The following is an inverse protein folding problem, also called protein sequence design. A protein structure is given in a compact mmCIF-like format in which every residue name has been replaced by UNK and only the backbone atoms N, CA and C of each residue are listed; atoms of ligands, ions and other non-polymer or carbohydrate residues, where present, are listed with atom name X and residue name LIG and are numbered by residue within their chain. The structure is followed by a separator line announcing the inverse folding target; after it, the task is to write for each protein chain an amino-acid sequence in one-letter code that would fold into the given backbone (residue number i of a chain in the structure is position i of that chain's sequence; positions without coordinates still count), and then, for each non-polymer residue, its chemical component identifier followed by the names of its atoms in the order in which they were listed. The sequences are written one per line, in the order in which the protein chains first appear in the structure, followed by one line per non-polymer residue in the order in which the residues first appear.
data_IF_176422148049
#
_entry.id   IF_176422148049
#
_cell.length_a   1.000
_cell.length_b   1.000
_cell.length_c   1.000
_cell.angle_alpha   90.00
_cell.angle_beta   90.00
_cell.angle_gamma   90.00
#
_symmetry.space_group_name_H-M   'P 1'
#
loop_
_entity.id
_entity.type
_entity.pdbx_description
1 polymer ?
#
# COMPACT_ATOMS: atom_id res chain seq x y z
N UNK A 1 36.47 12.30 -14.28
CA UNK A 1 36.87 10.88 -14.56
C UNK A 1 35.50 10.67 -14.99
N UNK A 2 35.05 10.37 -16.03
CA UNK A 2 34.06 9.90 -16.79
C UNK A 2 34.11 8.04 -16.54
N UNK A 3 33.58 7.30 -15.67
CA UNK A 3 33.40 6.05 -16.26
C UNK A 3 32.25 5.22 -17.07
N UNK A 4 32.49 5.20 -18.20
CA UNK A 4 31.50 4.41 -18.75
C UNK A 4 31.51 2.66 -18.55
N UNK A 5 30.68 2.67 -18.29
CA UNK A 5 29.84 1.21 -17.82
C UNK A 5 28.58 0.87 -18.62
N UNK A 6 29.23 0.73 -20.37
CA UNK A 6 28.37 -0.17 -21.23
C UNK A 6 28.96 -1.50 -21.26
N UNK A 7 27.95 -1.91 -20.50
CA UNK A 7 28.11 -3.82 -21.22
C UNK A 7 27.09 -4.00 -22.08
N UNK A 8 27.37 -3.56 -23.40
CA UNK A 8 27.51 -4.24 -24.76
C UNK A 8 27.25 -5.72 -24.61
N UNK A 9 26.28 -6.57 -24.75
CA UNK A 9 26.26 -7.83 -25.74
C UNK A 9 27.75 -7.37 -26.84
N UNK A 10 28.26 -8.03 -26.84
CA UNK A 10 29.16 -8.55 -28.24
C UNK A 10 28.62 -8.99 -29.49
N UNK A 11 28.84 -7.35 -30.51
CA UNK A 11 28.11 -7.85 -31.64
C UNK A 11 28.84 -9.18 -32.69
N UNK A 12 27.93 -10.18 -32.50
CA UNK A 12 28.05 -11.14 -33.20
C UNK A 12 27.27 -12.27 -32.80
N UNK A 13 25.73 -12.63 -32.28
CA UNK A 13 25.23 -13.87 -32.62
C UNK A 13 24.11 -14.08 -33.59
N UNK A 14 24.27 -14.75 -34.83
CA UNK A 14 23.01 -15.73 -35.22
C UNK A 14 22.88 -16.50 -34.29
N UNK A 15 22.43 -16.40 -33.11
CA UNK A 15 21.95 -17.44 -32.22
C UNK A 15 20.96 -16.96 -31.04
N UNK A 16 19.91 -17.50 -30.50
CA UNK A 16 18.89 -17.36 -29.56
C UNK A 16 20.14 -16.88 -28.10
N UNK A 17 19.63 -15.79 -27.66
CA UNK A 17 20.22 -14.94 -26.63
C UNK A 17 19.70 -15.94 -25.53
N UNK A 18 20.80 -16.45 -24.61
CA UNK A 18 21.13 -17.20 -23.67
C UNK A 18 20.24 -17.10 -22.44
N UNK A 19 20.28 -18.08 -21.47
CA UNK A 19 19.66 -17.40 -19.96
C UNK A 19 20.63 -16.87 -19.45
N UNK A 20 19.87 -15.61 -18.72
CA UNK A 20 20.86 -15.13 -17.41
C UNK A 20 20.22 -15.33 -16.29
N UNK A 21 21.37 -16.01 -15.33
CA UNK A 21 20.75 -16.60 -14.29
C UNK A 21 22.09 -16.10 -13.36
N UNK A 22 21.08 -15.51 -12.45
CA UNK A 22 22.04 -14.49 -10.81
C UNK A 22 21.22 -15.81 -9.56
N UNK A 23 22.60 -16.32 -9.36
CA UNK A 23 22.02 -16.80 -8.18
C UNK A 23 23.15 -16.23 -6.45
N UNK A 24 22.16 -17.21 -5.28
CA UNK A 24 23.18 -16.77 -4.29
C UNK A 24 24.20 -15.28 -3.70
N UNK A 25 23.03 -14.29 -3.82
CA UNK A 25 23.14 -13.22 -3.64
C UNK A 25 24.20 -12.32 -4.78
N UNK A 26 23.73 -12.62 -6.09
CA UNK A 26 24.65 -12.27 -7.32
C UNK A 26 23.48 -10.70 -7.06
N UNK A 27 24.46 -9.66 -7.55
CA UNK A 27 24.05 -8.26 -7.61
C UNK A 27 25.11 -7.84 -8.94
N UNK A 28 23.76 -6.68 -9.71
CA UNK A 28 24.36 -5.85 -11.13
C UNK A 28 23.16 -4.65 -9.94
N UNK A 29 24.46 -3.75 -9.84
CA UNK A 29 23.84 -2.38 -9.16
C UNK A 29 24.43 -1.34 -9.78
N UNK A 30 23.79 -0.18 -10.63
CA UNK A 30 23.90 1.34 -11.46
C UNK A 30 24.15 2.25 -10.38
N UNK A 31 24.85 2.70 -9.34
CA UNK A 31 24.92 3.70 -7.49
C UNK A 31 25.60 4.58 -8.23
N UNK A 32 24.80 5.85 -7.72
CA UNK A 32 25.62 7.19 -7.67
C UNK A 32 26.43 6.98 -6.34
N UNK A 33 27.23 7.85 -5.69
CA UNK A 33 28.22 7.84 -4.41
C UNK A 33 27.28 9.00 -3.94
N UNK A 34 27.71 9.06 -2.46
CA UNK A 34 26.89 9.79 -1.47
C UNK A 34 27.53 11.48 -1.78
N UNK A 35 26.69 12.05 -1.84
CA UNK A 35 26.69 13.49 -2.54
C UNK A 35 27.78 13.85 -4.03
N UNK A 36 27.37 13.12 -4.59
CA UNK A 36 27.99 12.88 -5.98
C UNK A 36 26.96 13.97 -7.15
N UNK A 37 27.43 13.96 -7.96
CA UNK A 37 26.79 14.76 -9.49
C UNK A 37 26.25 14.24 -10.03
N UNK A 38 26.72 12.86 -10.34
CA UNK A 38 26.59 11.84 -11.64
C UNK A 38 25.63 11.15 -11.37
N UNK A 39 24.52 11.12 -12.44
CA UNK A 39 23.73 9.96 -12.51
C UNK A 39 24.05 8.99 -12.36
N UNK A 40 23.10 8.01 -12.13
CA UNK A 40 22.77 6.37 -12.46
C UNK A 40 22.69 6.00 -13.42
N UNK A 41 23.55 5.36 -14.19
CA UNK A 41 23.21 5.17 -15.94
C UNK A 41 22.35 4.07 -15.68
N UNK A 42 21.33 3.75 -17.01
CA UNK A 42 20.67 2.29 -17.23
C UNK A 42 21.10 0.97 -16.64
N UNK A 43 20.19 0.39 -16.33
CA UNK A 43 20.91 -0.93 -16.50
C UNK A 43 20.14 -1.88 -17.92
N UNK A 44 20.51 -2.48 -18.62
CA UNK A 44 19.65 -2.92 -19.82
C UNK A 44 20.25 -4.62 -19.99
N UNK A 45 19.24 -5.41 -19.78
CA UNK A 45 19.24 -6.86 -20.09
C UNK A 45 18.64 -7.57 -20.65
N UNK A 46 19.29 -8.42 -21.89
CA UNK A 46 18.91 -8.60 -22.74
C UNK A 46 19.44 -10.33 -23.02
N UNK A 47 18.19 -11.10 -23.22
CA UNK A 47 18.14 -12.54 -22.70
C UNK A 47 17.26 -13.63 -23.59
N UNK A 48 17.21 -14.50 -23.36
CA UNK A 48 16.33 -15.84 -23.06
C UNK A 48 15.33 -16.19 -22.49
N UNK A 49 15.88 -16.27 -21.47
CA UNK A 49 15.58 -16.35 -20.12
C UNK A 49 15.75 -15.47 -18.73
N UNK A 50 15.28 -14.96 -17.71
CA UNK A 50 16.15 -14.26 -16.91
C UNK A 50 15.78 -15.09 -15.54
N UNK A 51 16.72 -15.64 -14.69
CA UNK A 51 16.53 -16.49 -13.23
C UNK A 51 17.13 -15.41 -12.37
N UNK A 52 16.37 -15.11 -11.28
CA UNK A 52 16.90 -14.03 -10.43
C UNK A 52 16.68 -15.36 -9.20
N UNK A 53 17.98 -15.54 -8.19
CA UNK A 53 17.67 -16.97 -6.94
C UNK A 53 18.20 -16.46 -5.83
N UNK A 54 17.71 -16.96 -4.43
CA UNK A 54 18.43 -16.74 -4.07
C UNK A 54 19.06 -15.15 -3.27
N UNK A 55 18.32 -14.69 -3.08
CA UNK A 55 18.38 -12.88 -2.73
C UNK A 55 19.33 -12.15 -3.64
N UNK A 56 19.38 -13.05 -4.88
CA UNK A 56 19.94 -11.66 -5.47
C UNK A 56 19.34 -10.48 -6.19
N UNK A 57 20.18 -9.67 -6.71
CA UNK A 57 19.53 -8.36 -7.23
C UNK A 57 19.82 -7.33 -8.19
N UNK A 58 19.08 -6.94 -8.62
CA UNK A 58 19.54 -5.98 -9.75
C UNK A 58 18.89 -4.30 -9.13
N UNK A 59 19.94 -3.41 -9.53
CA UNK A 59 19.28 -2.15 -8.55
C UNK A 59 20.07 -1.12 -9.40
N UNK A 60 19.21 0.13 -9.25
CA UNK A 60 19.53 1.53 -9.91
C UNK A 60 19.22 2.52 -8.82
N UNK A 61 20.52 2.88 -8.10
CA UNK A 61 20.66 3.38 -6.56
C UNK A 61 20.89 4.62 -6.54
N UNK A 62 20.30 5.70 -6.21
CA UNK A 62 21.09 6.77 -5.41
C UNK A 62 21.15 7.31 -4.32
N UNK A 63 22.75 7.28 -3.75
CA UNK A 63 22.90 7.46 -2.35
C UNK A 63 22.44 8.66 -2.00
N UNK A 64 22.36 8.77 -0.50
CA UNK A 64 21.94 9.69 0.30
C UNK A 64 22.43 11.25 -0.40
N UNK A 65 21.55 12.45 -0.59
CA UNK A 65 22.05 13.77 -0.54
C UNK A 65 22.84 13.76 -2.33
N UNK A 66 23.05 12.67 -2.77
CA UNK A 66 23.48 12.90 -4.23
C UNK A 66 22.51 13.88 -5.19
N UNK A 67 23.26 14.66 -5.83
CA UNK A 67 22.86 15.39 -6.94
C UNK A 67 22.16 14.91 -8.69
N UNK A 68 22.75 13.60 -8.19
CA UNK A 68 22.53 12.11 -9.43
C UNK A 68 20.90 11.96 -9.29
N UNK A 69 20.49 11.61 -10.85
CA UNK A 69 19.43 10.80 -10.82
C UNK A 69 19.48 9.13 -11.34
N UNK A 70 18.13 8.49 -10.38
CA UNK A 70 18.82 7.36 -10.90
C UNK A 70 18.49 6.98 -12.35
N UNK A 71 19.19 5.95 -13.04
CA UNK A 71 19.29 5.57 -14.20
C UNK A 71 17.45 4.16 -14.14
N UNK A 72 17.31 3.81 -15.32
CA UNK A 72 15.71 3.14 -15.33
C UNK A 72 16.33 1.91 -15.83
N UNK A 73 15.70 0.85 -15.33
CA UNK A 73 16.01 -0.40 -15.53
C UNK A 73 15.21 -1.24 -16.91
N UNK A 74 15.81 -1.59 -17.37
CA UNK A 74 14.94 -2.41 -19.05
C UNK A 74 15.67 -3.69 -19.23
N UNK A 75 14.79 -4.46 -19.19
CA UNK A 75 14.97 -6.25 -19.48
C UNK A 75 14.00 -6.54 -20.63
N UNK A 76 14.39 -7.07 -21.59
CA UNK A 76 13.70 -7.86 -22.72
C UNK A 76 14.14 -9.18 -22.61
N UNK A 77 13.14 -10.00 -22.51
CA UNK A 77 13.42 -11.61 -22.26
C UNK A 77 13.02 -12.42 -23.49
N UNK A 78 12.81 -13.41 -23.91
CA UNK A 78 12.29 -13.70 -25.32
C UNK A 78 11.43 -14.94 -24.62
N UNK A 79 11.87 -15.66 -23.36
CA UNK A 79 10.64 -16.74 -22.77
C UNK A 79 10.26 -15.79 -21.33
N UNK A 80 11.12 -16.48 -20.14
CA UNK A 80 10.03 -15.78 -18.94
C UNK A 80 10.92 -15.22 -18.29
N UNK A 81 10.89 -14.47 -16.94
CA UNK A 81 11.23 -13.87 -16.09
C UNK A 81 10.98 -14.77 -14.80
N UNK A 82 11.44 -15.52 -13.75
CA UNK A 82 11.90 -15.49 -12.67
C UNK A 82 12.30 -14.77 -11.13
N UNK A 83 11.17 -14.63 -10.79
CA UNK A 83 12.28 -13.41 -9.55
C UNK A 83 11.46 -14.37 -8.19
N UNK A 84 12.68 -15.34 -7.58
CA UNK A 84 12.37 -16.32 -6.60
C UNK A 84 13.38 -15.36 -5.54
N UNK A 85 12.70 -15.09 -4.42
CA UNK A 85 12.93 -14.39 -3.00
C UNK A 85 14.94 -13.73 -3.80
N UNK A 86 14.27 -12.74 -4.68
CA UNK A 86 15.04 -11.86 -5.08
C UNK A 86 14.22 -10.59 -5.92
N UNK A 87 14.96 -9.49 -6.27
CA UNK A 87 14.61 -7.67 -6.18
C UNK A 87 15.17 -7.40 -7.55
N UNK A 88 14.03 -6.65 -8.28
CA UNK A 88 14.41 -5.50 -8.83
C UNK A 88 13.95 -4.73 -8.27
N UNK A 89 14.92 -3.73 -8.48
CA UNK A 89 14.82 -2.24 -7.93
C UNK A 89 15.24 -1.00 -8.40
N UNK A 90 14.93 0.40 -8.68
CA UNK A 90 14.91 1.45 -8.22
C UNK A 90 14.78 1.88 -7.10
N UNK A 91 15.68 2.92 -6.72
CA UNK A 91 15.79 3.31 -5.40
C UNK A 91 16.30 5.06 -5.37
N UNK A 92 15.89 5.65 -4.51
CA UNK A 92 16.35 6.91 -4.58
C UNK A 92 16.11 7.36 -3.10
N UNK A 93 17.52 7.13 -2.11
CA UNK A 93 17.77 7.50 -1.06
C UNK A 93 16.97 8.91 -0.88
N UNK A 94 17.06 9.19 0.47
CA UNK A 94 16.74 10.49 1.37
C UNK A 94 17.46 11.60 0.71
N UNK A 95 16.65 12.70 0.71
CA UNK A 95 17.85 14.10 0.20
C UNK A 95 18.05 14.24 -1.27
N UNK A 96 17.75 13.10 -1.89
CA UNK A 96 19.03 12.85 -3.12
C UNK A 96 18.15 13.00 -4.44
N UNK A 97 18.80 13.35 -5.44
CA UNK A 97 17.73 13.62 -6.42
C UNK A 97 17.72 14.81 -7.09
N UNK A 98 17.58 15.10 -8.18
CA UNK A 98 17.68 16.41 -9.07
C UNK A 98 15.94 16.48 -10.02
N UNK A 99 15.36 17.63 -9.61
CA UNK A 99 14.11 17.53 -10.13
C UNK A 99 14.29 18.28 -11.19
N UNK A 100 14.87 19.44 -11.56
CA UNK A 100 15.07 20.16 -12.71
C UNK A 100 15.66 18.47 -13.73
N UNK A 101 16.92 18.06 -13.51
CA UNK A 101 17.00 17.63 -14.38
C UNK A 101 16.07 16.25 -14.70
N UNK A 102 15.38 15.64 -13.73
CA UNK A 102 14.70 15.12 -14.10
C UNK A 102 13.27 15.15 -14.90
N UNK A 103 12.89 16.29 -14.74
CA UNK A 103 11.85 17.09 -15.38
C UNK A 103 12.00 16.67 -16.80
N UNK A 104 13.53 17.14 -17.34
CA UNK A 104 13.75 17.32 -18.71
C UNK A 104 14.24 15.96 -19.21
N UNK A 105 14.51 15.08 -18.34
CA UNK A 105 14.81 13.11 -19.08
C UNK A 105 13.90 13.12 -19.82
N UNK A 106 14.20 12.70 -21.19
CA UNK A 106 13.08 11.94 -21.89
C UNK A 106 12.49 10.44 -21.25
N UNK A 107 11.50 10.10 -21.05
CA UNK A 107 10.89 8.64 -20.36
C UNK A 107 11.48 8.48 -19.10
N UNK A 108 11.40 10.36 -18.47
CA UNK A 108 11.56 10.15 -17.02
C UNK A 108 13.15 9.16 -16.54
N UNK A 109 12.98 9.32 -14.93
CA UNK A 109 14.14 8.36 -14.19
C UNK A 109 13.62 7.51 -13.70
N UNK A 110 14.89 6.48 -12.75
CA UNK A 110 14.13 5.44 -12.25
C UNK A 110 13.39 4.78 -12.49
N UNK A 111 12.61 4.34 -13.84
CA UNK A 111 11.87 3.62 -14.16
C UNK A 111 12.32 2.21 -14.27
N UNK A 112 11.40 1.37 -14.37
CA UNK A 112 11.70 -0.10 -14.51
C UNK A 112 10.61 -0.54 -15.78
N UNK A 113 10.92 -1.31 -16.96
CA UNK A 113 10.12 -1.82 -17.74
C UNK A 113 10.86 -3.29 -18.02
N UNK A 114 9.78 -4.21 -18.09
CA UNK A 114 10.21 -5.70 -18.21
C UNK A 114 9.02 -6.29 -19.69
N UNK A 115 9.97 -6.78 -20.37
CA UNK A 115 9.14 -6.94 -21.15
C UNK A 115 9.62 -8.39 -21.90
N UNK A 116 8.69 -9.30 -21.68
CA UNK A 116 8.86 -11.36 -21.73
C UNK A 116 7.69 -11.75 -21.99
N UNK A 117 8.17 -12.98 -22.60
CA UNK A 117 6.84 -14.00 -22.54
C UNK A 117 5.87 -14.19 -21.57
N UNK A 118 6.10 -14.33 -20.07
CA UNK A 118 5.74 -14.56 -18.72
C UNK A 118 6.96 -13.73 -17.88
N UNK A 119 5.83 -13.43 -16.49
CA UNK A 119 6.71 -12.93 -15.47
C UNK A 119 6.66 -13.72 -14.64
N UNK A 120 7.06 -13.91 -13.28
CA UNK A 120 6.78 -14.81 -12.26
C UNK A 120 7.22 -14.18 -10.63
N UNK A 121 6.53 -13.43 -9.89
CA UNK A 121 7.20 -13.39 -8.33
C UNK A 121 6.74 -13.94 -7.19
N UNK A 122 7.78 -15.22 -6.70
CA UNK A 122 7.77 -16.23 -5.98
C UNK A 122 8.86 -15.79 -4.20
N UNK A 123 8.19 -16.27 -3.74
CA UNK A 123 9.03 -16.49 -2.20
C UNK A 123 9.56 -14.84 -1.53
N UNK A 124 9.23 -14.21 -2.00
CA UNK A 124 9.36 -12.58 -1.37
C UNK A 124 10.13 -11.75 -2.80
N UNK A 125 9.61 -12.42 -3.86
CA UNK A 125 9.98 -11.75 -5.14
C UNK A 125 9.08 -10.28 -5.35
N UNK A 126 10.41 -9.29 -6.07
CA UNK A 126 9.87 -8.01 -5.69
C UNK A 126 10.72 -7.51 -6.90
N UNK A 127 9.46 -6.38 -7.09
CA UNK A 127 10.06 -5.55 -8.44
C UNK A 127 9.30 -4.19 -7.91
N UNK A 128 10.50 -2.97 -7.50
CA UNK A 128 10.18 -1.93 -7.01
C UNK A 128 10.59 -0.62 -7.12
N UNK A 129 9.64 0.31 -7.45
CA UNK A 129 10.27 1.33 -7.87
C UNK A 129 10.12 2.53 -7.05
N UNK A 130 11.07 3.39 -5.78
CA UNK A 130 11.34 3.83 -4.35
C UNK A 130 11.47 4.78 -4.44
N UNK A 131 11.40 5.87 -3.93
CA UNK A 131 11.65 7.38 -3.64
C UNK A 131 11.03 8.16 -2.53
N UNK A 132 12.64 7.95 -1.56
CA UNK A 132 12.81 8.83 -0.40
C UNK A 132 13.14 10.38 -0.76
N UNK A 133 13.76 10.50 -1.58
CA UNK A 133 14.75 11.89 -2.54
C UNK A 133 13.64 12.81 -2.26
N UNK A 134 14.21 13.84 -3.51
CA UNK A 134 13.21 14.64 -4.22
C UNK A 134 12.64 14.57 -5.71
N UNK A 135 12.55 13.38 -5.76
CA UNK A 135 11.93 13.11 -7.57
C UNK A 135 10.32 12.19 -6.96
N UNK A 136 9.49 12.51 -7.72
CA UNK A 136 8.51 11.55 -7.73
C UNK A 136 8.94 9.94 -7.81
N UNK A 137 8.15 8.82 -7.51
CA UNK A 137 8.68 7.46 -7.50
C UNK A 137 8.96 6.86 -9.07
N UNK A 138 9.33 6.18 -9.42
CA UNK A 138 9.60 5.89 -10.93
C UNK A 138 8.27 5.14 -11.30
N UNK A 139 8.09 4.77 -12.80
CA UNK A 139 7.36 3.78 -12.99
C UNK A 139 7.42 2.71 -13.53
N UNK A 140 6.21 1.55 -13.21
CA UNK A 140 6.75 0.17 -13.67
C UNK A 140 6.05 -0.35 -14.57
N UNK A 141 6.22 -0.70 -15.68
CA UNK A 141 5.72 -0.79 -16.76
C UNK A 141 5.97 -2.61 -16.93
N UNK A 142 5.19 -3.52 -17.42
CA UNK A 142 5.40 -4.63 -17.53
C UNK A 142 4.26 -5.43 -18.65
N UNK A 143 5.05 -5.41 -19.64
CA UNK A 143 4.55 -6.49 -20.97
C UNK A 143 4.74 -7.60 -21.42
N UNK A 144 3.82 -8.85 -20.80
CA UNK A 144 4.13 -10.11 -20.75
C UNK A 144 3.09 -10.72 -21.54
N UNK A 145 3.59 -11.52 -22.77
CA UNK A 145 1.97 -11.85 -23.36
C UNK A 145 1.48 -13.24 -23.26
N UNK A 146 2.29 -13.93 -21.94
CA UNK A 146 1.49 -15.09 -21.87
C UNK A 146 0.61 -14.42 -20.53
N UNK A 147 1.53 -13.92 -19.43
CA UNK A 147 1.20 -14.05 -17.81
C UNK A 147 1.70 -13.29 -17.20
N UNK A 148 1.29 -12.80 -16.34
CA UNK A 148 2.49 -11.88 -14.67
C UNK A 148 1.78 -12.92 -13.81
N UNK A 149 2.61 -13.75 -12.98
CA UNK A 149 1.93 -14.68 -11.80
C UNK A 149 2.84 -13.69 -10.53
N UNK A 150 2.26 -12.87 -9.38
CA UNK A 150 2.48 -12.61 -8.25
C UNK A 150 1.94 -13.54 -7.14
N UNK A 151 2.67 -14.44 -6.97
CA UNK A 151 2.27 -16.00 -6.05
C UNK A 151 3.19 -16.13 -5.20
N UNK A 152 2.92 -17.06 -3.79
CA UNK A 152 3.27 -17.47 -3.36
C UNK A 152 4.05 -17.17 -1.49
N UNK A 153 4.93 -17.93 -0.93
CA UNK A 153 5.04 -17.15 0.60
C UNK A 153 5.72 -15.83 0.47
N UNK A 154 5.89 -15.48 1.35
CA UNK A 154 6.87 -14.24 1.85
C UNK A 154 6.24 -12.89 1.65
N UNK A 155 5.00 -12.62 1.19
CA UNK A 155 4.34 -10.75 0.70
C UNK A 155 5.18 -10.83 -0.66
N UNK A 156 4.92 -11.64 -1.67
CA UNK A 156 5.43 -10.77 -3.39
C UNK A 156 5.15 -9.50 -3.66
N UNK A 157 5.52 -8.93 -4.67
CA UNK A 157 5.13 -7.50 -4.43
C UNK A 157 5.82 -6.85 -5.83
N UNK A 158 4.81 -6.16 -6.56
CA UNK A 158 5.27 -4.43 -7.64
C UNK A 158 4.22 -3.60 -7.33
N UNK A 159 5.79 -2.66 -6.58
CA UNK A 159 5.40 -1.47 -5.78
C UNK A 159 5.78 -0.37 -6.42
N UNK A 160 5.01 0.70 -6.59
CA UNK A 160 5.83 1.91 -6.60
C UNK A 160 5.41 3.02 -5.35
N UNK A 161 6.65 3.61 -4.76
CA UNK A 161 6.21 3.94 -3.76
C UNK A 161 7.08 5.64 -3.73
N UNK A 162 6.27 6.92 -3.39
CA UNK A 162 6.80 7.96 -2.80
C UNK A 162 6.53 8.33 -1.04
N UNK A 163 8.01 8.86 -0.79
CA UNK A 163 7.81 9.68 0.71
C UNK A 163 8.37 10.67 0.96
N UNK A 164 8.18 11.28 1.86
CA UNK A 164 8.11 12.38 2.31
C UNK A 164 9.92 13.13 1.92
N UNK A 165 9.67 13.67 0.42
CA UNK A 165 11.32 14.49 -0.09
C UNK A 165 11.09 15.10 -0.91
N UNK A 166 9.79 14.48 -2.13
CA UNK A 166 9.37 15.07 -3.48
C UNK A 166 9.06 16.37 -3.81
N UNK A 167 9.26 17.31 -2.88
CA UNK A 167 8.72 18.52 -2.72
C UNK A 167 8.48 19.72 -4.10
N UNK A 168 9.24 18.67 -5.06
CA UNK A 168 8.98 20.06 -6.23
C UNK A 168 7.96 19.54 -7.72
N UNK A 169 7.33 18.57 -6.88
CA UNK A 169 5.93 18.12 -7.68
C UNK A 169 4.78 18.76 -7.47
N UNK A 170 4.18 19.47 -7.67
CA UNK A 170 2.89 20.36 -7.34
C UNK A 170 2.06 19.47 -6.49
N UNK A 171 1.14 20.21 -5.89
CA UNK A 171 0.03 19.83 -5.03
C UNK A 171 -0.80 18.54 -4.60
N UNK A 172 -1.02 18.63 -6.32
CA UNK A 172 -2.13 18.29 -6.91
C UNK A 172 -1.36 16.94 -7.89
N UNK A 173 -0.50 16.62 -7.97
CA UNK A 173 0.04 15.42 -8.65
C UNK A 173 0.11 14.12 -8.32
N UNK A 174 -0.22 12.83 -8.88
CA UNK A 174 0.40 11.57 -8.22
C UNK A 174 2.62 11.33 -8.23
N UNK A 175 2.26 11.03 -7.18
CA UNK A 175 3.39 10.85 -6.58
C UNK A 175 4.10 9.38 -6.12
N UNK A 176 2.74 8.37 -6.41
CA UNK A 176 2.90 7.32 -6.08
C UNK A 176 3.22 6.99 -7.89
N UNK A 177 4.33 6.28 -8.07
CA UNK A 177 4.53 6.46 -9.59
C UNK A 177 3.46 5.26 -10.39
N UNK A 178 3.19 5.14 -11.27
CA UNK A 178 2.37 4.29 -12.56
C UNK A 178 2.86 2.60 -12.22
N UNK A 179 1.69 1.87 -12.67
CA UNK A 179 2.55 0.44 -12.86
C UNK A 179 0.89 -0.38 -14.08
N UNK A 180 1.97 0.24 -14.65
CA UNK A 180 1.14 -0.79 -16.25
C UNK A 180 1.64 -2.01 -16.60
N UNK A 181 0.41 -2.73 -16.26
CA UNK A 181 0.78 -4.16 -16.53
C UNK A 181 0.07 -4.80 -17.81
N UNK A 182 0.63 -5.31 -19.14
CA UNK A 182 -0.25 -5.48 -20.34
C UNK A 182 0.03 -7.17 -20.29
N UNK A 183 -0.84 -7.85 -20.40
CA UNK A 183 -0.83 -9.49 -20.21
C UNK A 183 -1.58 -10.47 -20.22
N UNK A 184 -1.48 -11.48 -20.95
CA UNK A 184 -2.57 -12.30 -21.44
C UNK A 184 -3.33 -12.56 -20.37
N UNK A 185 -2.65 -12.99 -19.17
CA UNK A 185 -3.32 -13.24 -17.69
C UNK A 185 -2.38 -12.88 -16.75
N UNK A 186 -3.52 -11.72 -15.60
CA UNK A 186 -2.85 -11.50 -14.51
C UNK A 186 -3.22 -12.46 -13.07
N UNK A 187 -2.36 -12.78 -12.43
CA UNK A 187 -2.31 -13.59 -11.29
C UNK A 187 -2.18 -13.06 -10.06
N UNK A 188 -2.87 -12.78 -8.93
CA UNK A 188 -2.01 -12.00 -7.60
C UNK A 188 -2.74 -12.55 -6.31
N UNK A 189 -1.58 -13.47 -5.92
CA UNK A 189 -2.66 -14.25 -4.89
C UNK A 189 -1.67 -14.53 -3.42
N UNK A 190 -1.76 -15.01 -2.28
CA UNK A 190 -1.34 -15.57 -1.74
C UNK A 190 -0.69 -14.64 -0.46
N UNK A 191 -1.80 -12.99 -0.44
CA UNK A 191 -1.15 -11.70 0.45
C UNK A 191 -0.21 -11.12 -0.68
N UNK A 192 0.08 -11.71 -1.68
CA UNK A 192 0.72 -10.66 -2.93
C UNK A 192 0.41 -9.45 -3.15
N UNK A 193 0.56 -8.58 -3.47
CA UNK A 193 0.47 -6.94 -3.93
C UNK A 193 1.06 -6.22 -5.04
N UNK A 194 0.42 -5.36 -5.90
CA UNK A 194 0.53 -4.42 -6.48
C UNK A 194 -0.05 -3.27 -5.82
N UNK A 195 1.00 -2.22 -5.87
CA UNK A 195 0.50 -1.31 -5.16
C UNK A 195 1.26 -0.12 -5.70
N UNK A 196 0.86 1.48 -5.69
CA UNK A 196 1.10 2.44 -6.00
C UNK A 196 0.99 3.22 -4.66
N UNK A 197 1.93 3.84 -4.23
CA UNK A 197 1.94 4.55 -3.07
C UNK A 197 2.44 6.00 -2.78
N UNK A 198 1.86 6.57 -1.95
CA UNK A 198 2.29 8.17 -1.62
C UNK A 198 2.56 8.16 0.01
N UNK A 199 3.48 9.20 0.34
CA UNK A 199 3.02 9.27 1.82
C UNK A 199 3.09 11.02 2.24
N UNK A 200 2.22 11.19 2.85
CA UNK A 200 1.88 12.21 3.21
C UNK A 200 0.28 12.91 2.31
N UNK A 201 0.47 14.45 1.91
CA UNK A 201 -0.74 14.94 1.11
C UNK A 201 -0.98 14.56 -0.46
N UNK A 202 -0.19 14.26 -0.77
CA UNK A 202 -0.47 13.95 -2.46
C UNK A 202 -0.79 12.78 -2.94
N UNK A 203 -1.50 12.73 -4.00
CA UNK A 203 -2.49 11.37 -4.22
C UNK A 203 -1.49 10.34 -4.88
N UNK A 204 -1.85 9.54 -4.19
CA UNK A 204 -1.91 7.78 -4.76
C UNK A 204 -1.53 7.93 -5.98
N UNK A 205 -0.80 6.50 -6.47
CA UNK A 205 -0.52 6.46 -7.97
C UNK A 205 -1.50 5.88 -8.97
N UNK A 206 -0.95 5.40 -9.75
CA UNK A 206 -2.02 4.94 -11.39
C UNK A 206 -1.51 3.44 -11.25
N UNK A 207 -2.71 2.53 -11.63
CA UNK A 207 -2.75 1.15 -11.41
C UNK A 207 -3.49 0.80 -12.47
N UNK A 208 -2.70 0.68 -13.90
CA UNK A 208 -3.51 0.12 -15.28
C UNK A 208 -3.19 -1.33 -15.09
N UNK A 209 -4.32 -2.50 -15.26
CA UNK A 209 -3.66 -3.70 -16.18
C UNK A 209 -4.69 -4.04 -17.15
N UNK A 210 -3.97 -4.29 -18.26
CA UNK A 210 -4.85 -4.50 -19.46
C UNK A 210 -4.02 -6.02 -19.59
N UNK A 211 -5.57 -7.16 -19.25
CA UNK A 211 -5.37 -8.10 -19.58
C UNK A 211 -6.34 -9.13 -20.00
N UNK A 212 -6.60 -9.94 -20.78
CA UNK A 212 -7.97 -11.34 -20.67
C UNK A 212 -8.11 -11.26 -19.31
N UNK A 213 -7.35 -12.29 -18.98
CA UNK A 213 -8.25 -12.80 -17.75
C UNK A 213 -6.88 -11.65 -16.57
N UNK A 214 -7.90 -11.39 -15.51
CA UNK A 214 -7.33 -11.02 -13.83
C UNK A 214 -7.82 -12.05 -12.61
N UNK A 215 -7.16 -12.20 -11.94
CA UNK A 215 -7.28 -13.16 -11.07
C UNK A 215 -6.97 -12.65 -9.44
N UNK A 216 -7.39 -12.00 -8.77
CA UNK A 216 -7.16 -11.52 -7.36
C UNK A 216 -7.79 -12.07 -6.30
N UNK A 217 -7.10 -13.68 -5.79
CA UNK A 217 -7.52 -14.30 -5.08
C UNK A 217 -6.52 -14.78 -3.12
N UNK A 218 -6.90 -15.38 -2.31
CA UNK A 218 -6.59 -15.31 -1.32
C UNK A 218 -5.35 -14.00 -0.86
N UNK A 219 -6.37 -13.61 -0.40
CA UNK A 219 -5.56 -12.39 0.20
C UNK A 219 -5.31 -11.35 -0.87
N UNK A 220 -5.00 -11.69 -2.12
CA UNK A 220 -3.90 -10.59 -2.77
C UNK A 220 -4.55 -9.38 -3.21
N UNK A 221 -4.08 -8.43 -3.55
CA UNK A 221 -4.55 -7.22 -3.39
C UNK A 221 -3.80 -6.47 -4.68
N UNK A 222 -4.61 -5.01 -5.03
CA UNK A 222 -4.73 -4.57 -6.22
C UNK A 222 -4.91 -3.37 -5.18
N UNK A 223 -3.51 -2.22 -4.88
CA UNK A 223 -3.96 -0.22 -3.72
C UNK A 223 -3.09 0.09 -4.49
N UNK A 224 -4.06 1.78 -4.55
CA UNK A 224 -3.97 2.47 -4.93
C UNK A 224 -3.54 3.34 -3.87
N UNK A 225 -2.78 3.93 -3.12
CA UNK A 225 -3.02 5.07 -1.83
C UNK A 225 -2.07 5.33 -1.58
N UNK A 226 -2.80 6.70 -0.81
CA UNK A 226 -1.84 7.99 0.22
C UNK A 226 -1.85 7.27 1.34
N UNK A 227 -0.63 7.35 1.69
CA UNK A 227 -0.34 6.91 3.59
C UNK A 227 -0.94 8.21 3.90
N UNK A 228 -1.41 8.67 4.73
CA UNK A 228 -0.45 9.49 6.18
C UNK A 228 0.18 8.81 7.00
N UNK A 229 1.12 9.04 7.75
CA UNK A 229 1.76 8.61 8.94
C UNK A 229 1.36 8.91 9.93
N UNK A 230 0.19 10.26 10.12
CA UNK A 230 -0.48 10.30 11.67
C UNK A 230 -1.97 8.85 11.81
N UNK A 231 -1.19 8.38 13.02
CA UNK A 231 -2.45 8.20 13.50
C UNK A 231 -3.41 8.94 14.09
N UNK A 232 -4.85 8.88 13.86
CA UNK A 232 -6.02 9.50 14.35
C UNK A 232 -6.26 8.79 15.24
N UNK A 233 -6.77 9.88 16.52
CA UNK A 233 -7.79 9.12 17.15
C UNK A 233 -9.27 9.49 17.00
N UNK A 234 -10.38 8.39 17.71
CA UNK A 234 -11.62 8.51 17.56
C UNK A 234 -12.04 9.22 18.83
N UNK A 235 -12.62 11.05 18.33
CA UNK A 235 -13.12 11.84 19.65
C UNK A 235 -14.39 11.90 19.81
N UNK A 236 -15.16 11.17 19.06
CA UNK A 236 -16.58 10.77 19.47
C UNK A 236 -16.94 9.95 18.63
N UNK A 237 -18.65 9.34 18.57
CA UNK A 237 -19.37 9.13 17.96
C UNK A 237 -20.95 10.02 17.94
N UNK A 238 -21.05 10.74 17.22
CA UNK A 238 -22.07 11.04 16.88
C UNK A 238 -23.59 10.53 17.11
N UNK A 239 -24.77 11.15 17.90
CA UNK A 239 -26.15 10.59 18.56
C UNK A 239 -26.64 9.73 16.92
N UNK A 240 -26.85 10.00 15.55
CA UNK A 240 -26.50 9.76 14.13
C UNK A 240 -25.61 8.99 13.77
N UNK A 241 -24.76 8.28 14.79
CA UNK A 241 -23.71 7.29 14.35
C UNK A 241 -22.82 7.97 13.25
N UNK A 242 -21.83 8.97 13.35
CA UNK A 242 -20.71 9.55 12.82
C UNK A 242 -19.62 9.53 13.78
N UNK A 243 -18.52 8.69 12.90
CA UNK A 243 -17.33 8.48 13.67
C UNK A 243 -16.52 9.92 13.88
N UNK A 244 -16.72 10.64 14.53
CA UNK A 244 -15.43 11.92 14.59
C UNK A 244 -14.15 11.43 14.94
N UNK A 245 -13.11 12.14 14.25
CA UNK A 245 -11.77 11.90 14.01
C UNK A 245 -11.49 13.12 14.24
N UNK A 246 -10.18 12.76 14.88
CA UNK A 246 -9.04 14.02 15.28
C UNK A 246 -7.66 13.43 14.94
N UNK A 247 -6.28 14.05 14.38
CA UNK A 247 -5.02 13.72 14.00
C UNK A 247 -4.26 13.95 15.42
N UNK A 248 -3.42 13.52 15.52
CA UNK A 248 -2.93 12.99 16.74
C UNK A 248 -1.81 14.27 16.60
N UNK A 249 -1.54 14.65 15.43
CA UNK A 249 -0.08 15.45 15.43
C UNK A 249 -0.58 16.62 14.25
N UNK A 250 -0.55 18.06 14.71
CA UNK A 250 -1.06 19.03 14.15
C UNK A 250 0.14 19.22 12.83
N UNK A 251 1.14 18.79 12.71
CA UNK A 251 2.32 19.01 11.99
C UNK A 251 2.27 18.70 10.41
N UNK A 252 1.22 17.45 9.91
CA UNK A 252 1.16 16.58 8.68
C UNK A 252 -0.63 17.26 8.20
N UNK A 253 -0.11 17.35 7.23
CA UNK A 253 -1.60 18.41 6.44
C UNK A 253 -2.35 17.06 6.00
N UNK A 254 -3.64 17.32 5.61
CA UNK A 254 -4.87 16.58 4.85
C UNK A 254 -4.42 15.66 3.98
N UNK A 255 -4.93 13.89 4.55
CA UNK A 255 -4.40 13.03 3.75
C UNK A 255 -4.52 13.30 2.34
N UNK A 256 -3.32 12.69 1.33
CA UNK A 256 -3.57 12.40 -0.19
C UNK A 256 -4.46 11.81 -0.42
N UNK A 257 -5.18 12.39 -1.86
CA UNK A 257 -6.60 11.43 -2.51
C UNK A 257 -5.99 9.62 -2.72
N UNK A 258 -6.52 8.95 -2.61
CA UNK A 258 -6.59 7.93 -3.29
C UNK A 258 -6.04 7.85 -4.29
N UNK A 259 -5.48 7.33 -5.13
CA UNK A 259 -5.02 6.91 -6.57
C UNK A 259 -5.86 6.32 -7.22
N UNK A 260 -5.87 5.88 -8.68
CA UNK A 260 -6.69 5.08 -9.53
C UNK A 260 -6.14 3.52 -9.64
N UNK A 261 -7.08 3.26 -10.00
CA UNK A 261 -6.66 1.66 -9.87
C UNK A 261 -8.10 1.43 -12.07
N UNK A 262 -7.29 1.28 -12.83
CA UNK A 262 -8.34 0.28 -14.06
C UNK A 262 -7.72 -0.64 -14.49
N UNK A 263 -8.78 -1.44 -14.30
CA UNK A 263 -8.63 -2.80 -14.99
C UNK A 263 -9.65 -3.31 -16.20
N UNK A 264 -8.57 -3.53 -17.07
CA UNK A 264 -9.47 -3.51 -18.52
C UNK A 264 -9.32 -4.92 -18.66
N UNK A 265 -10.16 -6.04 -18.71
CA UNK A 265 -10.09 -7.44 -19.02
C UNK A 265 -11.28 -7.78 -20.04
N UNK A 266 -10.55 -8.16 -21.39
CA UNK A 266 -11.14 -8.76 -22.34
C UNK A 266 -12.05 -10.00 -22.23
N UNK A 267 -11.92 -10.86 -21.23
CA UNK A 267 -12.93 -12.03 -20.79
C UNK A 267 -12.99 -12.12 -19.42
N UNK A 268 -12.51 -12.43 -18.50
CA UNK A 268 -12.73 -12.36 -16.42
C UNK A 268 -11.88 -11.70 -15.79
N UNK A 269 -12.80 -10.85 -14.88
CA UNK A 269 -12.08 -10.98 -13.87
C UNK A 269 -12.96 -11.59 -12.87
N UNK A 270 -11.85 -12.22 -11.79
CA UNK A 270 -12.35 -12.58 -10.78
C UNK A 270 -11.75 -12.29 -9.53
N UNK A 271 -11.84 -11.46 -8.37
CA UNK A 271 -11.43 -11.20 -7.10
C UNK A 271 -12.71 -12.34 -5.75
N UNK A 272 -11.44 -13.13 -5.13
CA UNK A 272 -11.96 -13.17 -3.81
C UNK A 272 -11.13 -13.24 -2.79
N UNK A 273 -11.39 -13.39 -1.64
CA UNK A 273 -10.34 -13.22 -0.23
C UNK A 273 -11.30 -12.71 0.76
N UNK A 274 -11.05 -12.40 2.33
CA UNK A 274 -11.10 -11.89 3.41
C UNK A 274 -11.17 -10.49 3.40
N UNK A 275 -12.21 -9.97 4.34
CA UNK A 275 -12.20 -8.27 4.42
C UNK A 275 -11.04 -7.62 4.75
N UNK A 276 -10.75 -6.25 4.08
CA UNK A 276 -9.55 -5.47 4.44
C UNK A 276 -9.29 -5.55 5.95
N UNK A 277 -8.28 -5.48 6.21
CA UNK A 277 -7.61 -5.45 7.42
C UNK A 277 -7.77 -4.24 8.09
N UNK A 278 -8.20 -2.99 7.29
CA UNK A 278 -8.97 -1.99 7.71
C UNK A 278 -10.50 -2.11 8.46
N UNK A 279 -10.85 -3.08 8.09
CA UNK A 279 -12.16 -3.39 8.19
C UNK A 279 -12.27 -4.33 9.89
N UNK A 280 -11.64 -4.89 9.79
CA UNK A 280 -11.28 -5.79 10.78
C UNK A 280 -11.26 -5.66 11.78
N UNK A 281 -10.19 -4.68 12.08
CA UNK A 281 -9.87 -3.43 13.13
C UNK A 281 -10.92 -2.88 13.55
N UNK A 282 -11.30 -2.17 12.78
CA UNK A 282 -12.92 -1.26 12.45
C UNK A 282 -14.08 -1.76 13.44
N UNK A 283 -14.24 -3.07 12.87
CA UNK A 283 -15.74 -3.84 13.99
C UNK A 283 -15.10 -4.34 14.88
N UNK A 284 -13.47 -4.72 15.40
CA UNK A 284 -13.14 -5.00 16.63
C UNK A 284 -13.60 -3.47 18.04
N UNK A 285 -13.12 -2.42 17.31
CA UNK A 285 -13.46 -1.39 17.40
C UNK A 285 -14.69 -0.95 18.25
N UNK A 286 -15.77 -1.48 17.30
CA UNK A 286 -17.48 -1.23 17.12
C UNK A 286 -17.71 -1.78 17.91
N UNK A 287 -17.27 -3.01 18.10
CA UNK A 287 -17.39 -4.06 18.98
C UNK A 287 -17.27 -3.76 20.04
N UNK A 288 -16.34 -3.31 20.74
CA UNK A 288 -15.86 -3.22 22.40
C UNK A 288 -16.70 -2.09 22.44
N UNK A 289 -16.67 -0.88 21.92
CA UNK A 289 -18.11 0.15 21.90
C UNK A 289 -19.31 -0.53 22.33
N UNK A 290 -19.89 -1.01 21.71
CA UNK A 290 -21.42 -1.51 21.68
C UNK A 290 -21.26 -2.37 22.68
N UNK A 291 -20.24 -3.02 23.36
CA UNK A 291 -20.42 -3.95 24.39
C UNK A 291 -20.32 -3.32 25.37
N UNK A 292 -19.33 -2.29 25.23
CA UNK A 292 -19.58 -1.01 27.04
C UNK A 292 -21.27 -0.39 26.90
N UNK A 293 -21.37 0.07 25.65
CA UNK A 293 -22.80 0.87 26.06
C UNK A 293 -23.55 0.27 26.87
N UNK A 294 -23.72 -1.12 26.25
CA UNK A 294 -24.75 -2.69 26.62
C UNK A 294 -24.46 -2.47 28.13
N UNK A 295 -23.47 -2.63 28.52
CA UNK A 295 -23.15 -2.76 30.03
C UNK A 295 -23.64 -1.41 30.94
N UNK A 296 -23.17 -0.31 30.40
CA UNK A 296 -23.51 0.86 30.90
C UNK A 296 -25.29 0.52 31.13
N UNK A 297 -25.99 0.70 29.77
CA UNK A 297 -27.60 0.44 29.97
C UNK A 297 -27.92 0.01 30.97
N UNK A 298 -27.51 -1.67 30.84
CA UNK A 298 -27.85 -2.41 31.85
C UNK A 298 -27.48 -1.94 33.18
N UNK A 299 -26.76 -1.31 33.78
CA UNK A 299 -26.39 -0.96 35.13
C UNK A 299 -27.05 0.54 35.44
N UNK A 300 -27.56 1.08 34.57
CA UNK A 300 -28.87 2.03 34.70
C UNK A 300 -30.47 1.71 35.09
N UNK A 301 -30.71 0.68 33.71
CA UNK A 301 -31.92 -0.12 33.77
C UNK A 301 -31.89 -1.17 35.19
N UNK A 302 -30.71 -1.54 35.81
CA UNK A 302 -30.93 -1.97 37.14
C UNK A 302 -30.72 -0.68 38.40
N UNK A 303 -30.14 0.59 38.10
CA UNK A 303 -30.54 1.14 39.32
C UNK A 303 -31.78 1.94 39.11
N UNK A 304 -32.81 1.99 37.75
CA UNK A 304 -34.18 2.50 37.85
C UNK A 304 -34.85 1.22 38.29
N UNK A 305 -34.51 0.13 38.24
CA UNK A 305 -35.40 -0.67 39.00
C UNK A 305 -35.40 -0.85 40.50
N UNK A 306 -34.12 -0.21 40.98
CA UNK A 306 -33.66 -0.47 42.32
C UNK A 306 -34.44 1.16 43.35
N UNK A 307 -34.71 1.80 42.13
CA UNK A 307 -35.51 3.14 42.84
C UNK A 307 -36.76 3.01 42.75
N UNK A 308 -37.11 2.74 41.65
CA UNK A 308 -38.52 2.31 41.46
C UNK A 308 -38.89 1.04 42.72
N UNK A 309 -38.72 0.44 42.98
CA UNK A 309 -38.85 -0.68 43.92
C UNK A 309 -38.94 0.05 45.49
N UNK A 310 -37.65 1.43 45.98
CA UNK A 310 -37.74 1.99 46.74
C UNK A 310 -39.00 3.38 46.64
N UNK A 311 -39.44 3.83 45.24
CA UNK A 311 -40.59 4.52 45.25
C UNK A 311 -41.83 3.40 46.09
N UNK A 312 -42.00 2.11 44.85
CA UNK A 312 -43.45 1.51 45.66
C UNK A 312 -43.37 1.37 47.24
N UNK A 313 -42.20 0.62 48.34
CA UNK A 313 -42.20 0.91 49.40
C UNK A 313 -42.95 2.38 49.95
N UNK A 314 -42.32 3.30 49.59
CA UNK A 314 -42.39 4.40 50.14
C UNK A 314 -43.90 4.76 49.80
N UNK A 315 -44.94 4.36 48.57
CA UNK A 315 -45.77 4.44 48.63
C UNK A 315 -46.93 3.59 49.54
N UNK A 316 -46.47 2.48 49.49
CA UNK A 316 -47.30 1.65 50.78
C UNK A 316 -47.30 1.89 52.22
N UNK A 317 -46.10 2.50 52.35
CA UNK A 317 -45.87 3.17 53.54
C UNK A 317 -46.98 4.21 54.02
N UNK A 318 -46.68 5.22 52.64
CA UNK A 318 -47.64 6.45 53.07
C UNK A 318 -49.30 6.25 52.77
N UNK A 319 -49.71 5.32 51.94
CA UNK A 319 -51.21 4.11 52.44
C UNK A 319 -51.20 3.86 53.72
N UNK A 320 -50.62 3.14 54.50
CA UNK A 320 -50.47 2.75 55.64
C UNK A 320 -51.18 3.92 56.43
N UNK A 321 -50.06 5.05 56.34
CA UNK A 321 -50.07 6.08 57.41
C UNK A 321 -51.26 6.49 56.90
N UNK A 322 -52.17 6.87 55.73
CA UNK A 322 -53.41 7.49 55.07
C UNK A 322 -54.21 7.17 56.22
N UNK A 323 -54.14 5.74 56.21
CA UNK A 323 -55.36 4.70 56.86
C UNK A 323 -55.78 4.70 57.88
N UNK A 324 -54.12 4.92 58.57
CA UNK A 324 -54.18 4.91 60.38
C UNK A 324 -54.29 6.67 60.72
N UNK A 325 -54.53 7.17 60.10
CA UNK A 325 -54.97 8.86 59.92
C UNK A 325 -56.81 8.84 60.08
N UNK A 326 -57.06 8.19 59.07
CA UNK A 326 -58.50 7.72 58.68
C UNK A 326 -59.19 7.65 59.80
N UNK A 327 -58.62 6.21 60.78
CA UNK A 327 -59.38 5.52 61.81
C UNK A 327 -59.42 6.36 62.99
N UNK A 328 -58.53 6.92 62.71
CA UNK A 328 -57.82 7.73 64.22
C UNK A 328 -58.78 9.01 64.17
N UNK A 329 -59.82 9.20 62.97
CA UNK A 329 -60.41 10.47 62.87
C UNK A 329 -61.91 10.10 63.01
N UNK A 330 -62.16 8.81 62.58
CA UNK A 330 -63.38 8.54 62.72
C UNK A 330 -63.71 7.98 64.37
N UNK A 331 -62.33 7.65 65.07
CA UNK A 331 -62.64 7.36 66.94
C UNK A 331 -62.80 9.09 67.40
N UNK A 332 -62.55 9.76 66.72
CA UNK A 332 -62.72 11.18 67.46
C UNK A 332 -63.98 11.37 67.01
N UNK A 333 -64.82 11.02 66.06
CA UNK A 333 -66.07 11.63 65.61
C UNK A 333 -67.75 10.75 66.83
N UNK A 334 -66.99 9.66 67.38
CA UNK A 334 -67.99 8.69 67.91
C UNK A 334 -67.68 9.25 69.27
#
# INVERSE_FOLDING_TARGET
MENYGILTPLSAFIGRPGDFIMTDRAQIAAQSQKRSKGDGNDIIIEAGSLSLNNRSFISSQVQSNSKGNPGNIRITVKDKIELNNSDIESFVNAGAGNPETAKNTPGGVGNITITARSLSLKNGGKLEAFTQGKLPAGNITVNATDFVEISGKNANRIVTETRLGAESVGENEPRGGKINITTGKLTVSNDSFISTRSIGKFQGGEITINANEVKVTEGGKIISTALNSNPFEIIGITEEGEIKTKPLNDEGGDPGNAGTITINASEQVIVSGSAPDSSSQRIVIINNILESQKRQLDNEDNKLNRENRQLIKKLDELQETQNQITEANIKKLE
#
